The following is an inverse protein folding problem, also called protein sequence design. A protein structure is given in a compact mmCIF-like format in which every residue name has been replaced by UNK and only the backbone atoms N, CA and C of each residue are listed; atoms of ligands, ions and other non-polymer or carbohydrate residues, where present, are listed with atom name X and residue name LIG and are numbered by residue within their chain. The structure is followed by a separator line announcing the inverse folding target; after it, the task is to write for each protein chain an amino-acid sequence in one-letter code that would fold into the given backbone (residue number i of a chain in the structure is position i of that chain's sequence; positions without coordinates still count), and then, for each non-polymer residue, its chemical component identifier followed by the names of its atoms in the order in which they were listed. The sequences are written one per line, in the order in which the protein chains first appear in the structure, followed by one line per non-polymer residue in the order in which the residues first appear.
data_IF_587708275570
#
_entry.id   IF_587708275570
#
_cell.length_a   1.000
_cell.length_b   1.000
_cell.length_c   1.000
_cell.angle_alpha   90.00
_cell.angle_beta   90.00
_cell.angle_gamma   90.00
#
_symmetry.space_group_name_H-M   'P 1'
#
loop_
_entity.id
_entity.type
_entity.pdbx_description
1 polymer ?
#
# COMPACT_ATOMS: atom_id res chain seq x y z
N UNK A 1 11.23 7.28 -18.99
CA UNK A 1 10.44 8.02 -17.82
C UNK A 1 11.47 9.17 -18.03
N UNK A 2 10.73 10.42 -17.98
CA UNK A 2 11.36 11.30 -17.64
C UNK A 2 11.67 11.29 -15.88
N UNK A 3 12.52 12.01 -15.47
CA UNK A 3 13.24 12.00 -14.03
C UNK A 3 11.53 12.22 -13.17
N UNK A 4 11.15 13.35 -13.50
CA UNK A 4 9.98 14.18 -13.08
C UNK A 4 9.07 13.04 -12.94
N UNK A 5 8.27 12.73 -14.00
CA UNK A 5 7.54 11.54 -14.16
C UNK A 5 7.15 10.32 -13.09
N UNK A 6 8.78 9.52 -12.81
CA UNK A 6 8.49 8.78 -11.70
C UNK A 6 8.80 9.35 -10.28
N UNK A 7 9.12 10.83 -9.96
CA UNK A 7 8.82 11.20 -8.92
C UNK A 7 7.33 11.56 -8.17
N UNK A 8 6.77 12.28 -9.81
CA UNK A 8 5.44 12.60 -8.91
C UNK A 8 4.40 11.40 -9.14
N UNK A 9 5.15 9.99 -9.77
CA UNK A 9 4.19 9.31 -9.50
C UNK A 9 4.32 8.40 -8.12
N UNK A 10 5.55 8.23 -7.83
CA UNK A 10 6.34 7.60 -6.31
C UNK A 10 5.16 8.56 -5.43
N UNK A 11 5.64 10.16 -5.23
CA UNK A 11 4.85 10.77 -4.23
C UNK A 11 3.24 10.89 -4.05
N UNK A 12 2.59 10.35 -5.54
CA UNK A 12 1.21 10.38 -5.91
C UNK A 12 1.00 9.00 -4.75
N UNK A 13 1.65 7.44 -5.46
CA UNK A 13 1.35 6.65 -4.86
C UNK A 13 1.34 6.31 -2.86
N UNK A 14 2.47 6.93 -2.93
CA UNK A 14 2.55 7.19 -1.32
C UNK A 14 1.52 8.12 -0.65
N UNK A 15 1.04 9.29 -1.15
CA UNK A 15 0.05 10.02 -0.52
C UNK A 15 -1.14 9.64 -0.67
N UNK A 16 -1.82 8.49 -1.57
CA UNK A 16 -2.78 8.26 -1.17
C UNK A 16 -2.69 6.58 -1.03
N UNK A 17 -2.20 6.05 -0.45
CA UNK A 17 -1.08 4.73 0.10
C UNK A 17 -2.28 3.89 0.69
N UNK A 18 -2.95 4.79 1.45
CA UNK A 18 -4.09 4.32 2.41
C UNK A 18 -5.17 3.97 1.89
N UNK A 19 -5.62 4.69 0.97
CA UNK A 19 -7.00 4.61 -0.33
C UNK A 19 -6.77 3.12 -1.16
N UNK A 20 -5.39 3.13 -1.73
CA UNK A 20 -4.94 1.92 -2.36
C UNK A 20 -5.38 1.15 -1.77
N UNK A 21 -4.37 0.76 -0.58
CA UNK A 21 -4.82 -0.36 0.32
C UNK A 21 -5.77 -0.95 0.66
N UNK A 22 -6.44 0.06 0.79
CA UNK A 22 -8.08 -0.12 1.20
C UNK A 22 -8.90 -0.58 0.42
N UNK A 23 -8.93 -0.29 -1.05
CA UNK A 23 -9.18 -0.40 -2.33
C UNK A 23 -8.96 -2.04 -2.55
N UNK A 24 -7.36 -2.43 -2.38
CA UNK A 24 -7.17 -3.97 -2.61
C UNK A 24 -7.54 -4.94 -1.43
N UNK A 25 -7.74 -4.62 -0.20
CA UNK A 25 -8.45 -5.24 0.84
C UNK A 25 -9.42 -5.39 0.44
N UNK A 26 -10.40 -4.42 0.06
CA UNK A 26 -11.78 -4.82 -0.28
C UNK A 26 -11.83 -5.84 -1.01
N UNK A 27 -11.30 -6.30 -2.30
CA UNK A 27 -11.44 -7.13 -3.15
C UNK A 27 -11.02 -8.85 -2.47
N UNK A 28 -10.18 -8.62 -1.54
CA UNK A 28 -9.53 -10.09 -0.98
C UNK A 28 -8.60 -9.59 -0.13
N UNK A 29 -8.56 -10.21 1.36
CA UNK A 29 -7.69 -10.59 2.12
C UNK A 29 -6.21 -10.99 1.48
N UNK A 30 -5.00 -9.91 1.96
CA UNK A 30 -3.48 -10.13 1.38
C UNK A 30 -3.09 -9.61 3.04
N UNK A 31 -1.39 -10.80 2.48
CA UNK A 31 -0.41 -10.26 3.56
C UNK A 31 -0.04 -9.26 3.18
N UNK A 32 0.75 -8.49 4.21
CA UNK A 32 1.67 -7.23 3.37
C UNK A 32 2.79 -7.78 2.70
N UNK A 33 3.52 -8.50 2.94
CA UNK A 33 4.52 -8.61 1.09
C UNK A 33 3.49 -8.53 -0.19
N UNK A 34 2.41 -9.27 -0.24
CA UNK A 34 1.75 -9.91 -1.26
C UNK A 34 1.07 -8.22 -1.69
N UNK A 35 0.75 -7.51 -0.70
CA UNK A 35 0.12 -5.52 -1.19
C UNK A 35 1.35 -4.92 -1.47
N UNK A 36 2.68 -5.29 -0.74
CA UNK A 36 3.62 -4.45 -1.45
C UNK A 36 4.49 -5.08 -3.08
N UNK A 37 4.23 -6.49 -3.36
CA UNK A 37 4.10 -6.69 -4.81
C UNK A 37 3.17 -6.43 -5.82
N UNK A 38 2.21 -6.41 -5.22
CA UNK A 38 0.81 -5.68 -5.99
C UNK A 38 0.76 -4.47 -6.83
N UNK A 39 1.57 -3.85 -5.23
CA UNK A 39 1.59 -2.06 -6.01
C UNK A 39 2.68 -1.83 -6.49
N UNK A 40 3.99 -2.83 -6.19
CA UNK A 40 5.09 -2.27 -7.61
C UNK A 40 4.44 -3.01 -9.02
N UNK A 41 4.17 -3.92 -9.06
CA UNK A 41 3.55 -4.41 -10.60
C UNK A 41 2.65 -3.59 -11.30
N UNK A 42 1.83 -2.70 -10.55
CA UNK A 42 0.25 -1.70 -10.52
C UNK A 42 1.20 -0.43 -10.86
N UNK A 43 1.88 -0.06 -9.91
CA UNK A 43 2.54 1.50 -10.02
C UNK A 43 3.52 1.55 -10.37
N UNK A 44 4.67 0.31 -10.52
CA UNK A 44 6.21 0.44 -11.12
C UNK A 44 6.79 1.57 -9.59
N UNK A 45 6.28 1.71 -8.48
CA UNK A 45 6.44 2.07 -6.99
C UNK A 45 6.91 1.23 -5.80
N UNK A 46 8.04 0.88 -5.38
CA UNK A 46 8.30 -0.09 -4.68
C UNK A 46 8.02 0.01 -3.19
N UNK A 47 7.57 -0.16 -2.12
CA UNK A 47 7.39 0.58 -1.46
C UNK A 47 8.45 -0.58 -0.10
N UNK A 48 8.61 -0.04 0.51
CA UNK A 48 9.78 -0.40 2.05
C UNK A 48 8.40 -0.62 3.03
N UNK A 49 8.66 -2.00 3.61
CA UNK A 49 8.19 -2.32 5.04
C UNK A 49 7.75 -1.60 6.08
N UNK A 50 9.05 -0.71 5.87
CA UNK A 50 8.63 0.25 7.29
C UNK A 50 8.00 1.66 6.50
N UNK A 51 7.21 1.51 5.75
CA UNK A 51 6.16 1.97 4.75
C UNK A 51 4.52 1.25 4.75
N UNK A 52 4.76 0.27 4.39
CA UNK A 52 3.71 0.02 4.21
C UNK A 52 3.20 -0.54 5.96
N UNK A 53 3.62 -1.50 6.48
CA UNK A 53 3.10 -1.72 8.04
C UNK A 53 2.86 -0.83 9.06
N UNK A 54 3.40 -0.04 9.30
CA UNK A 54 3.07 1.49 10.30
C UNK A 54 1.36 2.05 8.77
N UNK A 55 1.12 2.20 8.14
CA UNK A 55 0.09 2.34 7.51
C UNK A 55 -0.91 0.92 7.63
N UNK A 56 -0.51 -0.10 7.72
CA UNK A 56 -1.46 -1.00 8.15
C UNK A 56 -1.95 -1.13 9.82
N UNK A 57 -1.02 -0.93 10.21
CA UNK A 57 -1.29 -0.77 12.34
C UNK A 57 -2.31 0.45 12.20
N UNK A 58 -1.76 1.71 11.80
CA UNK A 58 -2.45 2.82 11.42
C UNK A 58 -4.47 2.72 10.93
N UNK A 59 -4.35 1.52 9.90
CA UNK A 59 -5.61 1.27 9.52
C UNK A 59 -6.65 0.24 10.38
N UNK A 60 -5.76 -0.29 10.87
CA UNK A 60 -6.74 -1.64 12.00
C UNK A 60 -6.61 -0.61 13.55
N UNK A 61 -6.12 0.05 14.33
CA UNK A 61 -6.18 1.28 14.91
C UNK A 61 -7.17 2.47 14.93
N UNK A 62 -7.81 2.37 13.43
CA UNK A 62 -9.00 3.18 13.14
C UNK A 62 -10.09 1.77 12.69
N UNK A 63 -10.01 0.78 12.81
CA UNK A 63 -10.90 -0.03 12.47
C UNK A 63 -11.12 -0.25 11.27
N UNK A 64 -10.75 0.50 10.20
CA UNK A 64 -10.65 -0.21 8.42
C UNK A 64 -10.70 -1.23 8.28
N UNK A 65 -9.84 -1.97 9.07
CA UNK A 65 -9.37 -3.63 8.39
C UNK A 65 -9.12 -4.25 9.97
N UNK A 66 -9.36 -5.55 9.52
CA UNK A 66 -9.32 -6.78 10.74
C UNK A 66 -8.14 -7.11 10.21
N UNK A 67 -6.78 -7.49 11.35
CA UNK A 67 -5.85 -8.38 11.18
C UNK A 67 -6.14 -9.88 11.70
N UNK A 68 -6.54 -10.70 10.94
CA UNK A 68 -6.58 -12.19 11.29
C UNK A 68 -4.77 -12.65 11.34
N UNK A 69 -4.81 -12.80 12.74
CA UNK A 69 -3.39 -13.65 12.86
C UNK A 69 -3.65 -14.99 12.77
N UNK A 70 -2.58 -15.32 11.51
CA UNK A 70 -2.71 -17.08 11.17
C UNK A 70 -2.50 -18.15 12.60
#
# INVERSE_FOLDING_TARGET
MSSLEADVKDHLVKTFLDIIVLSMLKKNSSHGYALIADIHKRFDVLLSPGTLYPLLYSLEKKELIGINKV
#
